data_IF_901741870873
#
_entry.id   IF_901741870873
#
_cell.length_a   1.000
_cell.length_b   1.000
_cell.length_c   1.000
_cell.angle_alpha   90.00
_cell.angle_beta   90.00
_cell.angle_gamma   90.00
#
_symmetry.space_group_name_H-M   'P 1'
#
loop_
_entity.id
_entity.type
_entity.pdbx_description
1 polymer ?
#
# COMPACT_ATOMS: atom_id res chain seq x y z
N UNK A 1 10.49 -2.14 -5.59
CA UNK A 1 11.95 -2.16 -5.32
C UNK A 1 12.41 -1.13 -6.11
N UNK A 2 13.16 0.05 -5.64
CA UNK A 2 14.30 0.79 -6.41
C UNK A 2 15.35 -0.13 -6.84
N UNK A 3 16.15 -0.24 -7.80
CA UNK A 3 17.34 -0.42 -8.44
C UNK A 3 18.21 -0.47 -8.01
N UNK A 4 18.99 -1.54 -7.53
CA UNK A 4 19.96 -1.42 -6.37
C UNK A 4 20.09 -1.35 -4.77
N UNK A 5 18.85 -1.44 -4.60
CA UNK A 5 18.19 -1.79 -3.09
C UNK A 5 18.21 -3.53 -2.48
N UNK A 6 17.74 -4.36 -3.88
CA UNK A 6 18.05 -5.49 -3.17
C UNK A 6 19.54 -6.48 -2.62
N UNK A 7 20.94 -5.85 -3.41
CA UNK A 7 21.26 -6.00 -2.95
C UNK A 7 21.98 -5.86 -1.70
N UNK A 8 21.40 -5.00 -0.52
CA UNK A 8 21.58 -4.75 0.75
C UNK A 8 20.30 -5.81 1.77
N UNK A 9 19.15 -5.97 0.60
CA UNK A 9 18.12 -7.09 1.47
C UNK A 9 18.62 -8.61 1.63
N UNK A 10 19.33 -8.95 0.03
CA UNK A 10 19.08 -10.15 -0.06
C UNK A 10 20.42 -11.13 0.90
N UNK A 11 21.31 -10.88 1.10
CA UNK A 11 21.71 -11.45 2.38
C UNK A 11 20.91 -11.70 3.60
N UNK A 12 20.01 -11.33 4.01
CA UNK A 12 18.84 -11.34 4.56
C UNK A 12 17.93 -12.66 4.10
N UNK A 13 17.60 -11.80 3.12
CA UNK A 13 16.17 -12.91 2.66
C UNK A 13 16.70 -14.27 2.13
N UNK A 14 17.98 -14.32 1.92
CA UNK A 14 18.96 -16.02 1.76
C UNK A 14 18.50 -16.48 3.03
N UNK A 15 18.65 -16.01 3.59
CA UNK A 15 18.60 -16.63 5.60
C UNK A 15 17.19 -17.67 5.74
N UNK A 16 16.57 -16.34 4.87
CA UNK A 16 14.57 -17.51 5.13
C UNK A 16 14.61 -18.07 4.02
N UNK A 17 15.19 -18.06 3.01
CA UNK A 17 14.57 -18.71 1.80
C UNK A 17 14.25 -18.54 1.14
N UNK A 18 14.65 -17.27 0.79
CA UNK A 18 13.89 -16.08 -0.21
C UNK A 18 14.88 -15.29 -1.29
N UNK A 19 14.74 -14.84 -2.18
CA UNK A 19 16.05 -13.99 -2.60
C UNK A 19 14.53 -12.56 -3.74
N UNK A 20 14.96 -11.68 -3.42
CA UNK A 20 14.50 -10.72 -4.25
C UNK A 20 15.19 -10.41 -5.65
N UNK A 21 14.78 -10.47 -6.53
CA UNK A 21 14.93 -10.33 -8.15
C UNK A 21 15.22 -9.16 -8.08
N UNK A 22 16.39 -9.19 -8.91
CA UNK A 22 16.97 -7.24 -9.51
C UNK A 22 16.52 -6.22 -10.12
N UNK A 23 16.20 -5.13 -9.70
CA UNK A 23 15.47 -4.51 -10.35
C UNK A 23 14.23 -3.95 -9.88
N UNK A 24 13.16 -3.76 -10.60
CA UNK A 24 11.75 -3.48 -11.07
C UNK A 24 10.94 -4.42 -11.78
N UNK A 25 9.43 -4.83 -11.37
CA UNK A 25 8.73 -5.38 -12.10
C UNK A 25 8.22 -4.42 -13.25
N UNK A 26 7.82 -4.32 -14.30
CA UNK A 26 6.92 -3.60 -14.86
C UNK A 26 6.16 -4.45 -15.45
N UNK A 27 4.65 -3.76 -15.87
CA UNK A 27 3.35 -4.30 -16.40
C UNK A 27 2.77 -3.44 -17.37
N UNK A 28 2.18 -4.25 -18.63
CA UNK A 28 1.76 -3.63 -19.52
C UNK A 28 0.33 -3.41 -19.04
N UNK A 29 -0.16 -2.70 -18.84
CA UNK A 29 -1.99 -1.98 -18.62
C UNK A 29 -2.37 -0.75 -19.21
N UNK A 30 -3.25 -0.83 -19.99
CA UNK A 30 -3.77 0.54 -20.65
C UNK A 30 -4.27 1.21 -19.41
N UNK A 31 -3.60 2.62 -19.59
CA UNK A 31 -3.99 3.67 -18.99
C UNK A 31 -3.24 3.44 -17.40
N UNK A 32 -2.39 2.69 -17.21
CA UNK A 32 -1.57 2.68 -15.99
C UNK A 32 -0.24 3.32 -16.37
N UNK A 33 0.56 3.83 -15.70
CA UNK A 33 2.09 3.29 -15.35
C UNK A 33 2.98 2.22 -15.17
N UNK A 34 3.90 2.05 -16.28
CA UNK A 34 4.13 0.38 -16.39
C UNK A 34 4.92 -0.27 -15.05
N UNK A 35 5.09 1.09 -13.67
CA UNK A 35 5.85 0.45 -12.71
C UNK A 35 4.56 0.43 -11.50
N UNK A 36 3.55 -0.02 -12.01
CA UNK A 36 2.40 -0.13 -11.09
C UNK A 36 2.29 -1.49 -11.59
N UNK A 37 2.57 -2.41 -10.80
CA UNK A 37 2.08 -4.31 -10.98
C UNK A 37 0.80 -4.29 -9.84
N UNK A 38 -0.41 -4.57 -10.77
CA UNK A 38 -1.23 -5.11 -10.47
C UNK A 38 -1.07 -6.82 -10.09
N UNK A 39 -1.06 -7.33 -9.17
CA UNK A 39 -1.20 -8.31 -8.42
C UNK A 39 -2.41 -9.21 -8.01
N UNK A 40 -2.45 -10.41 -8.62
CA UNK A 40 -3.82 -11.13 -8.26
C UNK A 40 -3.42 -12.09 -6.55
N UNK A 41 -4.30 -12.24 -6.34
CA UNK A 41 -3.95 -13.32 -5.01
C UNK A 41 -4.02 -14.84 -5.24
N UNK A 42 -2.84 -14.94 -4.64
CA UNK A 42 -2.93 -16.74 -5.31
C UNK A 42 -3.65 -17.26 -4.22
N UNK A 43 -4.20 -18.53 -4.84
CA UNK A 43 -5.00 -19.67 -4.06
C UNK A 43 -4.23 -20.23 -2.65
N UNK A 44 -3.30 -20.39 -2.91
CA UNK A 44 -1.94 -21.24 -2.01
C UNK A 44 -2.27 -20.50 -0.30
N UNK A 45 -2.31 -19.35 -0.78
CA UNK A 45 -2.47 -18.38 0.70
C UNK A 45 -4.05 -18.19 0.79
N UNK A 46 -4.65 -18.83 0.53
CA UNK A 46 -6.23 -18.83 1.56
C UNK A 46 -5.94 -19.68 2.48
N UNK A 47 -5.38 -20.47 2.84
CA UNK A 47 -5.14 -21.09 4.19
C UNK A 47 -4.81 -20.37 5.64
N UNK A 48 -3.86 -19.01 5.15
CA UNK A 48 -3.49 -18.43 6.03
C UNK A 48 -4.25 -16.76 5.93
N UNK A 49 -5.02 -16.80 5.53
CA UNK A 49 -5.86 -15.47 4.23
C UNK A 49 -7.18 -15.66 3.84
N UNK A 50 -7.92 -16.35 4.90
CA UNK A 50 -8.87 -16.87 3.68
C UNK A 50 -10.53 -15.61 3.58
N UNK A 51 -10.18 -14.59 3.73
CA UNK A 51 -10.80 -13.71 3.03
C UNK A 51 -10.38 -13.18 2.05
N UNK A 52 -8.73 -13.50 1.24
CA UNK A 52 -8.62 -13.03 -0.07
C UNK A 52 -9.49 -14.37 -0.82
N UNK A 53 -9.82 -15.60 -0.48
CA UNK A 53 -11.05 -16.12 -1.22
C UNK A 53 -12.13 -15.36 -1.76
N UNK A 54 -12.75 -14.83 -1.12
CA UNK A 54 -14.23 -14.10 -1.02
C UNK A 54 -13.47 -13.21 -2.05
N UNK A 55 -12.48 -11.83 -1.84
CA UNK A 55 -12.29 -11.04 -2.67
C UNK A 55 -12.08 -11.21 -3.79
N UNK A 56 -11.12 -12.27 -4.32
CA UNK A 56 -10.44 -13.20 -5.28
C UNK A 56 -11.78 -13.10 -6.45
N UNK A 57 -12.99 -13.81 -5.48
CA UNK A 57 -14.14 -14.28 -6.77
C UNK A 57 -14.88 -13.14 -6.94
N UNK A 58 -14.79 -11.61 -5.91
CA UNK A 58 -15.04 -10.69 -6.71
C UNK A 58 -14.26 -9.48 -7.77
N UNK A 59 -12.92 -10.17 -7.42
CA UNK A 59 -12.03 -9.09 -8.70
C UNK A 59 -10.98 -8.55 -8.36
N UNK A 60 -11.15 -8.54 -6.88
CA UNK A 60 -9.64 -7.70 -6.06
C UNK A 60 -8.65 -8.33 -6.46
N UNK A 61 -7.62 -7.38 -6.43
CA UNK A 61 -6.15 -7.60 -6.09
C UNK A 61 -5.45 -6.92 -5.72
N UNK A 62 -4.28 -6.86 -5.71
CA UNK A 62 -2.90 -5.71 -4.85
C UNK A 62 -2.15 -5.16 -5.56
N UNK A 63 -2.42 -3.69 -5.33
CA UNK A 63 -1.60 -2.81 -6.47
C UNK A 63 -0.24 -1.92 -5.48
N UNK A 64 1.31 -2.87 -6.30
CA UNK A 64 1.94 -2.42 -5.63
C UNK A 64 3.32 -1.39 -7.23
N UNK A 65 3.01 -0.33 -6.51
CA UNK A 65 3.95 0.76 -6.94
C UNK A 65 5.60 0.51 -6.69
N UNK A 66 5.95 0.49 -7.98
CA UNK A 66 7.95 0.12 -7.97
C UNK A 66 8.01 -1.49 -7.27
N UNK A 67 7.25 -2.70 -7.63
CA UNK A 67 7.04 -3.94 -7.24
C UNK A 67 8.65 -4.60 -7.37
N UNK A 68 9.26 -5.68 -7.37
CA UNK A 68 9.88 -6.39 -7.34
C UNK A 68 9.76 -7.92 -7.07
N UNK A 69 9.87 -8.94 -7.60
CA UNK A 69 9.82 -10.33 -7.65
C UNK A 69 10.29 -10.80 -6.75
N UNK A 70 9.74 -11.92 -6.18
CA UNK A 70 10.58 -12.97 -5.42
C UNK A 70 10.46 -14.13 -5.60
N UNK A 71 12.11 -14.88 -5.38
CA UNK A 71 12.41 -15.91 -5.86
C UNK A 71 12.34 -16.80 -4.71
N UNK A 72 11.73 -18.17 -4.66
CA UNK A 72 11.35 -19.21 -3.91
C UNK A 72 13.03 -20.09 -3.72
N UNK A 73 14.06 -19.95 -2.55
CA UNK A 73 14.97 -21.06 -2.33
C UNK A 73 14.76 -22.22 -1.65
N UNK A 74 13.46 -22.05 -0.87
CA UNK A 74 13.11 -23.61 0.25
C UNK A 74 14.06 -23.47 1.19
N UNK A 75 14.26 -22.86 2.29
CA UNK A 75 15.16 -23.51 3.15
C UNK A 75 14.42 -22.86 4.76
N UNK A 76 14.02 -24.16 5.44
CA UNK A 76 13.42 -24.13 6.57
C UNK A 76 12.33 -23.45 6.69
N UNK A 77 11.72 -22.95 6.41
CA UNK A 77 10.54 -22.28 6.74
C UNK A 77 9.31 -22.36 5.38
N UNK A 78 8.27 -23.06 5.86
CA UNK A 78 7.40 -23.15 4.79
C UNK A 78 6.68 -22.01 4.20
N UNK A 79 6.73 -21.75 2.75
CA UNK A 79 6.54 -20.37 1.87
C UNK A 79 5.46 -20.62 0.98
N UNK A 80 4.56 -19.68 1.45
CA UNK A 80 3.52 -19.52 0.45
C UNK A 80 3.07 -18.46 0.05
N UNK A 81 2.71 -18.10 -1.68
CA UNK A 81 2.36 -17.23 -2.01
C UNK A 81 1.07 -16.86 -1.64
N UNK A 82 1.59 -15.53 -1.55
CA UNK A 82 -0.16 -14.92 -1.10
C UNK A 82 -0.76 -14.06 -2.02
N UNK A 83 -0.09 -13.21 -3.23
CA UNK A 83 -0.13 -12.42 -4.48
C UNK A 83 0.86 -13.00 -5.94
N UNK A 84 0.73 -12.86 -6.80
CA UNK A 84 1.17 -13.48 -7.60
C UNK A 84 1.11 -12.31 -8.68
N UNK A 85 2.37 -12.35 -9.94
CA UNK A 85 1.67 -11.90 -11.31
C UNK A 85 2.22 -12.70 -12.00
N UNK A 86 1.40 -12.85 -13.31
CA UNK A 86 1.90 -13.72 -14.34
C UNK A 86 2.56 -12.99 -15.55
N UNK A 87 3.56 -13.63 -15.67
CA UNK A 87 4.62 -12.95 -16.78
C UNK A 87 3.78 -12.39 -18.07
N UNK A 88 2.84 -13.06 -18.93
CA UNK A 88 2.61 -12.86 -20.36
C UNK A 88 2.35 -11.38 -20.18
N UNK A 89 2.14 -10.30 -19.35
CA UNK A 89 2.02 -8.94 -19.09
C UNK A 89 2.53 -8.49 -17.91
N UNK A 90 3.72 -9.06 -17.38
CA UNK A 90 4.43 -8.37 -16.59
C UNK A 90 6.60 -8.74 -16.76
N UNK A 91 7.26 -8.13 -16.63
CA UNK A 91 8.67 -8.59 -16.97
C UNK A 91 9.25 -7.88 -15.93
N UNK A 92 10.46 -8.39 -15.56
CA UNK A 92 11.75 -7.64 -15.12
C UNK A 92 12.69 -6.93 -15.60
N UNK A 93 12.70 -5.93 -14.81
CA UNK A 93 13.96 -4.87 -15.67
C UNK A 93 14.85 -4.39 -14.38
N UNK A 94 16.18 -4.65 -14.91
CA UNK A 94 17.35 -4.58 -14.18
C UNK A 94 17.79 -2.89 -14.24
N UNK A 95 18.02 -2.17 -14.37
CA UNK A 95 17.48 -0.82 -14.56
C UNK A 95 16.11 0.36 -15.57
N UNK A 96 16.02 0.85 -14.84
CA UNK A 96 14.74 2.04 -15.25
C UNK A 96 15.47 3.32 -15.21
N UNK A 97 15.88 3.84 -16.89
CA UNK A 97 15.83 5.24 -17.22
C UNK A 97 14.24 5.67 -16.85
N UNK A 98 14.37 6.74 -16.26
CA UNK A 98 12.72 7.18 -16.25
C UNK A 98 12.19 7.90 -17.49
N UNK A 99 13.09 8.22 -18.22
CA UNK A 99 12.80 8.52 -20.28
C UNK A 99 12.21 6.78 -20.59
N UNK A 100 13.04 5.78 -20.33
CA UNK A 100 11.91 4.02 -20.89
C UNK A 100 10.86 3.82 -20.34
N UNK A 101 10.28 4.43 -19.34
CA UNK A 101 9.03 4.09 -17.98
C UNK A 101 8.34 4.74 -19.07
N UNK A 102 8.62 6.50 -19.70
CA UNK A 102 7.52 6.80 -20.06
C UNK A 102 7.11 6.51 -21.48
N UNK A 103 8.05 6.34 -22.05
CA UNK A 103 8.55 5.14 -23.84
C UNK A 103 7.41 4.27 -24.33
N UNK A 104 6.82 3.67 -23.44
CA UNK A 104 6.14 2.33 -23.71
C UNK A 104 7.54 1.17 -23.67
N UNK A 105 8.11 0.45 -22.98
CA UNK A 105 8.85 -0.22 -23.06
C UNK A 105 8.36 -1.68 -23.94
N UNK A 106 8.88 -2.06 -25.15
CA UNK A 106 8.78 -3.30 -25.75
C UNK A 106 8.35 -4.56 -24.63
N UNK A 107 7.72 -4.83 -24.67
CA UNK A 107 7.47 -6.02 -23.98
C UNK A 107 8.16 -7.31 -24.77
N UNK A 108 8.82 -8.12 -23.66
CA UNK A 108 9.74 -9.02 -24.34
C UNK A 108 9.45 -10.37 -25.33
N UNK A 109 8.12 -9.94 -24.99
CA UNK A 109 7.07 -11.06 -25.68
C UNK A 109 6.71 -11.76 -24.55
N UNK A 110 5.33 -12.80 -25.11
CA UNK A 110 4.83 -13.98 -23.89
C UNK A 110 6.28 -14.58 -23.52
N UNK A 111 6.49 -14.42 -22.11
CA UNK A 111 7.23 -15.78 -21.30
C UNK A 111 6.70 -16.67 -21.29
N UNK A 112 7.29 -17.67 -20.58
CA UNK A 112 6.88 -19.32 -20.42
C UNK A 112 5.62 -19.41 -19.57
N UNK A 113 4.93 -18.67 -19.42
CA UNK A 113 3.75 -18.68 -18.49
C UNK A 113 4.15 -18.92 -17.09
N UNK A 114 5.29 -18.68 -16.65
CA UNK A 114 5.60 -18.60 -15.19
C UNK A 114 4.62 -17.37 -14.29
N UNK A 115 4.55 -17.93 -13.07
CA UNK A 115 3.55 -17.08 -11.96
C UNK A 115 4.56 -16.91 -11.06
N UNK A 116 4.75 -15.47 -11.19
CA UNK A 116 6.36 -15.01 -10.53
C UNK A 116 5.49 -14.42 -9.06
N UNK A 117 5.77 -14.79 -8.01
CA UNK A 117 5.11 -14.18 -6.71
C UNK A 117 5.93 -12.88 -5.95
N UNK A 118 4.77 -12.25 -5.44
CA UNK A 118 5.22 -10.79 -5.23
C UNK A 118 5.31 -10.25 -3.59
N UNK A 119 4.22 -11.43 -3.02
CA UNK A 119 4.02 -10.79 -1.79
C UNK A 119 3.96 -12.54 -1.52
N UNK A 120 4.77 -12.64 -0.12
CA UNK A 120 4.88 -14.49 0.29
C UNK A 120 4.38 -14.57 2.16
N UNK A 121 3.99 -15.29 2.39
CA UNK A 121 3.92 -15.48 4.04
C UNK A 121 4.91 -16.39 4.23
N UNK A 122 5.50 -16.70 5.24
CA UNK A 122 6.19 -17.51 5.66
C UNK A 122 6.33 -18.01 7.48
N UNK A 123 6.45 -18.97 7.66
CA UNK A 123 6.00 -19.93 8.88
C UNK A 123 6.81 -21.41 9.11
N UNK A 124 7.66 -21.14 10.44
CA UNK A 124 8.08 -22.00 10.81
C UNK A 124 7.86 -22.56 12.52
N UNK A 125 7.89 -23.85 12.81
CA UNK A 125 7.93 -23.83 14.03
C UNK A 125 9.44 -24.03 14.99
N UNK A 126 9.52 -23.22 16.10
CA UNK A 126 10.69 -23.44 16.85
C UNK A 126 10.45 -23.90 18.15
N UNK A 127 10.66 -24.90 18.52
CA UNK A 127 10.07 -25.47 19.58
C UNK A 127 8.36 -25.25 19.86
N UNK A 128 7.93 -24.59 20.92
CA UNK A 128 6.76 -24.15 21.00
C UNK A 128 6.46 -23.23 20.23
N UNK A 129 6.70 -22.21 19.67
CA UNK A 129 6.94 -20.79 19.39
C UNK A 129 6.89 -21.55 18.00
N UNK A 130 5.80 -20.60 17.34
CA UNK A 130 5.58 -20.34 16.25
C UNK A 130 6.15 -18.76 15.32
N UNK A 131 7.16 -19.09 14.16
CA UNK A 131 7.55 -17.68 13.74
C UNK A 131 7.37 -17.43 12.25
N UNK A 132 6.49 -16.39 12.61
CA UNK A 132 5.76 -15.56 10.97
C UNK A 132 6.56 -14.45 10.72
N UNK A 133 6.55 -14.40 9.09
CA UNK A 133 7.15 -13.49 8.45
C UNK A 133 6.18 -13.19 7.48
N UNK A 134 6.00 -12.23 6.84
CA UNK A 134 5.62 -11.94 5.80
C UNK A 134 6.14 -11.02 4.47
N UNK A 135 6.57 -11.47 3.55
CA UNK A 135 7.65 -10.62 2.70
C UNK A 135 7.02 -10.21 1.41
N UNK A 136 6.89 -8.62 1.45
CA UNK A 136 6.87 -8.12 -0.23
C UNK A 136 7.69 -7.60 -1.05
N UNK A 137 7.39 -7.44 -2.13
CA UNK A 137 8.12 -7.12 -3.60
C UNK A 137 8.12 -5.81 -3.23
N UNK A 138 7.46 -4.84 -2.97
CA UNK A 138 7.12 -3.56 -2.54
C UNK A 138 6.45 -3.03 -0.80
N UNK A 139 7.36 -1.69 -0.94
CA UNK A 139 7.01 -1.66 0.40
C UNK A 139 6.11 -0.02 0.62
N UNK A 140 5.43 0.71 -0.67
CA UNK A 140 4.65 1.28 -0.38
C UNK A 140 2.95 0.79 -0.69
N UNK A 141 3.12 -0.62 -1.17
CA UNK A 141 1.66 -1.10 -1.04
C UNK A 141 0.89 -0.95 0.35
N UNK A 142 1.48 -0.89 1.41
CA UNK A 142 0.85 -0.44 2.23
C UNK A 142 0.81 1.21 3.23
N UNK A 143 1.17 1.49 2.31
CA UNK A 143 1.38 3.29 2.52
C UNK A 143 0.59 4.05 2.53
N UNK A 144 -0.01 4.86 3.08
CA UNK A 144 -1.74 5.36 3.66
C UNK A 144 -1.72 6.41 2.27
N UNK A 145 -0.82 6.45 1.38
CA UNK A 145 -1.22 7.19 -0.29
C UNK A 145 -2.12 5.62 -0.80
N UNK A 146 -1.51 4.57 -0.88
CA UNK A 146 -1.65 3.40 -1.38
C UNK A 146 -3.45 2.83 -0.95
N UNK A 147 -3.25 2.75 0.44
CA UNK A 147 -4.81 2.31 1.13
C UNK A 147 -5.82 2.94 0.89
N UNK A 148 -5.59 4.20 0.65
CA UNK A 148 -6.97 5.38 0.43
C UNK A 148 -7.05 5.48 -0.98
N UNK A 149 -6.31 4.74 -2.25
CA UNK A 149 -6.15 4.97 -3.43
C UNK A 149 -7.02 4.71 -4.09
N UNK A 150 -8.72 5.13 -4.97
CA UNK A 150 -9.23 4.43 -5.43
C UNK A 150 -8.70 4.34 -6.85
N UNK A 151 -8.95 3.41 -8.08
CA UNK A 151 -8.36 3.12 -9.30
C UNK A 151 -9.58 3.08 -10.46
N UNK A 152 -9.28 3.47 -11.45
CA UNK A 152 -10.81 3.15 -12.34
C UNK A 152 -10.34 2.08 -12.72
N UNK A 153 -11.22 0.70 -12.68
CA UNK A 153 -11.25 -0.22 -13.28
C UNK A 153 -10.26 -1.23 -12.81
N UNK A 154 -9.77 -1.27 -12.07
CA UNK A 154 -9.40 -2.20 -11.07
C UNK A 154 -9.54 -2.20 -9.77
N UNK A 155 -10.23 -3.26 -9.00
CA UNK A 155 -11.13 -3.03 -7.29
C UNK A 155 -9.36 -3.37 -6.57
N UNK A 156 -8.77 -2.57 -5.95
CA UNK A 156 -7.47 -2.50 -4.78
C UNK A 156 -7.90 -3.46 -3.89
N UNK A 157 -7.09 -4.40 -3.29
CA UNK A 157 -7.84 -4.49 -1.52
C UNK A 157 -6.33 -4.57 -0.67
N UNK A 158 -5.64 -3.24 -0.97
CA UNK A 158 -4.52 -3.32 0.02
C UNK A 158 -4.77 -2.91 1.85
N UNK A 159 -5.91 -1.81 1.66
CA UNK A 159 -6.19 -1.98 3.11
C UNK A 159 -6.50 -3.20 3.33
N UNK A 160 -7.29 -4.40 3.41
CA UNK A 160 -7.35 -5.58 3.89
C UNK A 160 -5.94 -6.19 3.35
N UNK A 161 -5.27 -6.36 2.69
CA UNK A 161 -4.02 -6.87 2.56
C UNK A 161 -3.23 -6.20 4.28
N UNK A 162 -2.98 -4.74 4.20
CA UNK A 162 -2.49 -4.49 5.34
C UNK A 162 -2.97 -5.33 6.68
N UNK A 163 -4.36 -5.13 7.27
CA UNK A 163 -5.10 -5.53 8.12
C UNK A 163 -5.05 -6.97 8.35
N UNK A 164 -5.40 -7.70 7.12
CA UNK A 164 -5.23 -9.33 7.30
C UNK A 164 -3.33 -9.80 7.74
N UNK A 165 -2.97 -9.28 7.00
CA UNK A 165 -1.20 -9.50 7.62
C UNK A 165 -0.96 -9.24 8.83
N UNK A 166 -1.51 -8.08 9.35
CA UNK A 166 -1.26 -7.67 11.33
C UNK A 166 -1.88 -8.52 11.93
N UNK A 167 -2.94 -9.14 11.92
CA UNK A 167 -3.88 -9.98 12.19
C UNK A 167 -3.25 -11.56 11.80
N UNK A 168 -2.57 -11.80 11.10
CA UNK A 168 -1.83 -13.23 11.19
C UNK A 168 -0.76 -13.30 11.68
N UNK A 169 0.26 -12.18 11.52
CA UNK A 169 1.59 -11.84 12.24
C UNK A 169 0.96 -11.76 13.98
N UNK A 170 0.17 -11.28 14.26
CA UNK A 170 -0.36 -11.55 15.64
C UNK A 170 -1.30 -12.62 15.81
N UNK A 171 -1.32 -13.76 15.09
CA UNK A 171 -2.03 -14.57 15.58
C UNK A 171 -3.25 -14.31 16.39
N UNK A 172 -3.88 -13.57 15.45
CA UNK A 172 -5.37 -13.55 15.45
C UNK A 172 -5.60 -12.57 16.91
N UNK A 173 -4.47 -12.14 17.52
CA UNK A 173 -4.95 -11.04 19.35
C UNK A 173 -5.04 -9.52 18.52
N UNK A 174 -4.70 -9.45 17.06
CA UNK A 174 -4.87 -7.84 16.45
C UNK A 174 -6.09 -7.64 15.77
N UNK A 175 -6.84 -6.84 15.18
CA UNK A 175 -6.80 -5.93 16.46
C UNK A 175 -7.18 -6.16 17.56
N UNK A 176 -6.80 -5.73 18.88
CA UNK A 176 -7.03 -4.98 19.90
C UNK A 176 -8.06 -4.50 19.60
N UNK A 177 -9.18 -4.82 20.13
CA UNK A 177 -10.52 -3.80 20.21
C UNK A 177 -10.66 -2.99 21.78
N UNK A 178 -9.88 -2.67 21.50
CA UNK A 178 -9.74 -1.15 22.35
C UNK A 178 -11.26 -0.26 22.30
N UNK A 179 -12.05 -0.05 23.10
CA UNK A 179 -12.92 0.65 23.01
C UNK A 179 -12.37 1.85 22.49
N UNK A 180 -12.16 2.45 21.54
CA UNK A 180 -12.16 3.85 21.26
C UNK A 180 -13.31 4.69 21.58
N UNK A 181 -12.64 5.33 23.51
CA UNK A 181 -13.89 6.29 23.32
C UNK A 181 -13.40 7.78 22.57
N UNK A 182 -14.60 7.73 21.46
CA UNK A 182 -14.34 9.31 20.68
C UNK A 182 -13.79 10.26 21.44
N UNK A 183 -12.68 10.67 20.83
CA UNK A 183 -12.02 11.68 21.31
C UNK A 183 -13.04 13.06 21.78
N UNK A 184 -13.56 13.71 22.55
CA UNK A 184 -14.49 14.52 22.86
C UNK A 184 -14.95 15.37 21.92
N UNK A 185 -13.81 15.87 21.31
CA UNK A 185 -13.40 17.44 20.73
C UNK A 185 -13.22 17.05 19.44
N UNK A 186 -13.58 16.03 19.43
CA UNK A 186 -12.99 15.83 16.97
C UNK A 186 -14.44 16.06 16.22
N UNK A 187 -15.51 16.04 17.00
CA UNK A 187 -16.78 16.40 16.16
C UNK A 187 -17.12 17.04 16.10
N UNK A 188 -17.56 18.48 15.06
CA UNK A 188 -18.25 19.50 15.01
C UNK A 188 -19.29 18.75 13.93
N UNK A 189 -20.23 19.09 14.96
CA UNK A 189 -21.87 18.39 13.92
C UNK A 189 -22.35 19.59 13.17
N UNK A 190 -21.72 19.46 12.51
CA UNK A 190 -22.15 20.76 11.46
C UNK A 190 -22.84 20.32 10.56
N UNK A 191 -24.54 20.40 10.32
CA UNK A 191 -25.29 20.50 9.66
C UNK A 191 -25.12 21.25 8.16
N UNK A 192 -24.89 20.55 6.72
CA UNK A 192 -24.61 21.34 5.77
C UNK A 192 -25.15 22.15 5.59
N UNK A 193 -26.37 23.15 6.18
CA UNK A 193 -27.20 24.48 6.46
C UNK A 193 -26.05 25.24 6.73
N UNK A 194 -25.30 24.60 7.91
CA UNK A 194 -25.15 25.90 8.72
C UNK A 194 -23.09 25.65 8.62
N UNK A 195 -22.63 25.33 7.31
CA UNK A 195 -21.54 25.57 6.87
C UNK A 195 -21.51 27.30 5.84
N UNK A 196 -22.66 27.82 5.68
CA UNK A 196 -22.22 29.13 4.90
C UNK A 196 -22.15 30.21 6.40
N UNK A 197 -22.81 29.58 7.64
CA UNK A 197 -22.79 30.82 8.39
C UNK A 197 -21.74 30.68 9.40
N UNK A 198 -20.88 29.04 9.55
CA UNK A 198 -19.61 28.77 9.58
C UNK A 198 -18.37 29.86 9.00
N UNK A 199 -18.28 30.23 7.68
CA UNK A 199 -17.65 30.47 6.54
C UNK A 199 -18.18 32.31 6.53
N UNK A 200 -18.97 32.37 7.10
CA UNK A 200 -19.32 33.86 6.95
C UNK A 200 -19.05 34.65 8.12
N UNK A 201 -19.27 33.36 9.44
CA UNK A 201 -18.55 33.52 10.57
C UNK A 201 -16.64 33.88 10.59
N UNK A 202 -16.34 33.13 10.27
CA UNK A 202 -14.77 32.94 10.25
C UNK A 202 -14.08 33.76 9.69
N UNK A 203 -14.83 33.49 8.27
CA UNK A 203 -14.11 34.56 6.76
C UNK A 203 -14.65 35.74 6.89
N UNK A 204 -15.57 36.13 7.27
CA UNK A 204 -16.17 37.66 6.90
C UNK A 204 -16.27 38.14 8.78
N UNK A 205 -16.90 37.92 9.66
CA UNK A 205 -17.05 38.65 10.50
C UNK A 205 -16.11 38.91 11.48
N UNK A 206 -15.21 37.80 11.58
CA UNK A 206 -13.95 37.33 12.41
C UNK A 206 -12.66 38.52 12.25
N UNK A 207 -12.85 38.33 10.87
CA UNK A 207 -11.41 39.85 9.99
C UNK A 207 -12.00 40.87 9.74
N UNK A 208 -13.30 41.23 9.54
CA UNK A 208 -13.68 42.70 10.14
C UNK A 208 -13.50 43.29 11.13
N UNK A 209 -14.02 42.28 12.60
CA UNK A 209 -14.11 42.86 14.10
C UNK A 209 -12.71 43.45 14.03
N UNK A 210 -11.41 41.99 13.82
CA UNK A 210 -10.24 42.49 13.97
C UNK A 210 -9.74 43.55 12.76
N UNK A 211 -10.03 44.02 11.87
CA UNK A 211 -9.90 45.47 10.93
C UNK A 211 -10.36 46.54 12.04
N UNK A 212 -12.13 46.42 12.34
CA UNK A 212 -12.38 47.55 12.86
C UNK A 212 -11.38 47.83 14.30
N UNK A 213 -11.29 46.97 15.67
CA UNK A 213 -10.14 47.08 16.85
C UNK A 213 -9.46 47.63 16.17
N UNK A 214 -8.64 47.05 15.02
CA UNK A 214 -7.01 47.97 14.93
C UNK A 214 -7.44 49.42 14.51
N UNK A 215 -8.52 49.49 13.69
CA UNK A 215 -8.51 51.37 13.03
C UNK A 215 -8.86 51.77 14.59
N UNK A 216 -9.89 51.81 15.16
CA UNK A 216 -9.78 51.97 16.35
C UNK A 216 -8.66 52.50 17.36
N UNK A 217 -7.88 51.55 17.76
CA UNK A 217 -6.73 51.60 18.06
C UNK A 217 -5.73 52.65 17.55
N UNK A 218 -5.45 52.42 16.38
CA UNK A 218 -4.79 53.04 15.15
C UNK A 218 -5.46 54.91 15.42
N UNK A 219 -6.61 55.05 15.22
CA UNK A 219 -7.27 56.78 15.33
C UNK A 219 -7.19 57.04 17.21
N UNK A 220 -7.08 56.40 17.77
CA UNK A 220 -7.40 57.04 19.86
C UNK A 220 -5.61 57.24 19.86
N UNK A 221 -4.51 56.29 19.09
CA UNK A 221 -3.23 56.76 19.38
C UNK A 221 -3.00 58.05 18.41
N UNK A 222 -3.58 58.09 17.53
CA UNK A 222 -3.46 59.33 16.72
C UNK A 222 -3.65 60.43 16.90
N UNK A 223 -4.69 60.51 17.73
CA UNK A 223 -5.45 61.66 18.44
C UNK A 223 -4.57 61.82 20.13
N UNK A 224 -3.57 61.30 20.60
CA UNK A 224 -3.07 61.79 21.65
C UNK A 224 -1.88 62.20 20.84
#
# INVERSE_FOLDING_TARGET
>A
GEPGTQEFINPLAVMIGLRFRDGMLLQAREGYLPSLTIAGMDPEGDEKFPVFQKMRQYGFCFALPGCTGLEIQKKGFGITPVACVGDSISWQVNRLHAEDALKGLNHPGPAEGKVLPVIVALDRKVGDKEQRILVAGDADCISNAELTRARQGVKTANFTLATESFRWLARDEFPVLLPSIPPRDNELYLGRKDMPWLKFGTMGLLPGLLALAYGVVHYLIKRN
#
